data_IF_251459758879
#
_entry.id   IF_251459758879
#
_cell.length_a   1.000
_cell.length_b   1.000
_cell.length_c   1.000
_cell.angle_alpha   90.00
_cell.angle_beta   90.00
_cell.angle_gamma   90.00
#
_symmetry.space_group_name_H-M   'P 1'
#
loop_
_entity.id
_entity.type
_entity.pdbx_description
1 polymer ?
#
# COMPACT_ATOMS: atom_id res chain seq x y z
N UNK A 1 6.09 -7.75 -1.25
CA UNK A 1 6.01 -8.26 0.08
C UNK A 1 5.40 -7.27 0.56
N UNK A 2 5.80 -6.22 0.91
CA UNK A 2 5.08 -4.73 2.04
C UNK A 2 3.91 -4.56 1.30
N UNK A 3 4.41 -4.63 -0.36
CA UNK A 3 3.16 -3.68 -1.14
C UNK A 3 1.70 -4.36 -0.98
N UNK A 4 1.65 -5.87 -1.20
CA UNK A 4 0.80 -6.31 -1.27
C UNK A 4 -0.03 -6.08 0.70
N UNK A 5 1.09 -6.13 2.11
CA UNK A 5 0.20 -5.98 2.82
C UNK A 5 -0.77 -4.56 2.90
N UNK A 6 0.20 -3.70 2.27
CA UNK A 6 -0.36 -2.11 2.31
C UNK A 6 -1.56 -2.12 1.53
N UNK A 7 -2.02 -2.64 0.44
CA UNK A 7 -3.28 -2.49 -0.44
C UNK A 7 -4.32 -3.77 0.29
N UNK A 8 -3.74 -4.77 1.22
CA UNK A 8 -4.67 -5.45 1.76
C UNK A 8 -5.57 -4.55 3.07
N UNK A 9 -4.09 -3.55 3.77
CA UNK A 9 -4.54 -2.42 4.84
C UNK A 9 -5.46 -1.54 4.56
N UNK A 10 -5.36 -1.05 3.12
CA UNK A 10 -6.19 -0.19 2.51
C UNK A 10 -7.34 -0.49 1.70
N UNK A 11 -7.56 -1.94 1.91
CA UNK A 11 -9.11 -2.41 1.26
C UNK A 11 -9.99 -2.55 2.85
N UNK A 12 -9.01 -2.86 3.96
CA UNK A 12 -9.74 -2.94 5.41
C UNK A 12 -10.72 -1.54 5.80
N UNK A 13 -10.44 -0.71 4.93
CA UNK A 13 -11.12 0.31 5.87
C UNK A 13 -12.18 0.95 5.87
N UNK A 14 -12.88 -0.18 4.52
CA UNK A 14 -15.03 -0.44 3.67
C UNK A 14 -14.63 -1.24 5.24
N UNK A 15 -16.05 -0.93 6.21
CA UNK A 15 -16.31 -2.53 7.02
C UNK A 15 -17.28 -3.60 5.99
N UNK A 16 -17.60 -3.42 5.20
CA UNK A 16 -18.16 -4.55 4.08
C UNK A 16 -17.14 -5.49 3.86
N UNK A 17 -15.98 -4.79 3.29
CA UNK A 17 -14.84 -5.42 2.93
C UNK A 17 -14.23 -6.43 3.92
N UNK A 18 -14.10 -5.86 4.78
CA UNK A 18 -13.48 -6.54 6.49
C UNK A 18 -14.18 -7.57 7.17
N UNK A 19 -15.63 -7.87 7.09
CA UNK A 19 -16.37 -8.89 7.09
C UNK A 19 -15.97 -9.64 6.54
N UNK A 20 -16.10 -9.77 5.49
CA UNK A 20 -16.24 -10.75 4.29
C UNK A 20 -14.99 -11.29 4.04
N UNK A 21 -13.86 -10.44 4.25
CA UNK A 21 -12.47 -11.07 4.35
C UNK A 21 -12.18 -11.70 5.37
N UNK A 22 -12.93 -11.51 6.67
CA UNK A 22 -12.54 -12.18 7.79
C UNK A 22 -13.03 -13.30 7.89
N UNK A 23 -14.60 -13.80 7.44
CA UNK A 23 -14.97 -14.44 6.72
C UNK A 23 -14.28 -15.95 6.06
N UNK A 24 -13.85 -15.52 5.22
CA UNK A 24 -13.18 -16.05 3.68
C UNK A 24 -11.67 -16.71 4.34
N UNK A 25 -10.80 -15.77 5.29
CA UNK A 25 -9.56 -16.23 5.82
C UNK A 25 -10.27 -17.35 6.82
N UNK A 26 -11.17 -17.47 7.56
CA UNK A 26 -11.58 -17.97 9.10
C UNK A 26 -11.81 -19.84 8.46
N UNK A 27 -12.86 -19.44 6.93
CA UNK A 27 -13.17 -20.65 6.28
C UNK A 27 -11.79 -21.08 5.73
N UNK A 28 -10.72 -20.80 5.11
CA UNK A 28 -9.70 -20.80 4.41
C UNK A 28 -8.38 -21.80 5.55
N UNK A 29 -8.38 -21.09 6.99
CA UNK A 29 -7.52 -21.52 7.74
C UNK A 29 -8.37 -22.70 8.53
N UNK A 30 -9.56 -22.97 8.83
CA UNK A 30 -10.45 -23.82 8.87
C UNK A 30 -10.02 -25.34 8.60
N UNK A 31 -10.18 -24.66 7.11
CA UNK A 31 -9.59 -26.01 6.39
C UNK A 31 -7.97 -26.45 6.30
N UNK A 32 -7.11 -25.87 7.05
CA UNK A 32 -5.75 -26.19 6.58
C UNK A 32 -5.32 -26.76 7.90
N UNK A 33 -6.25 -26.52 9.54
CA UNK A 33 -6.04 -27.15 10.19
C UNK A 33 -6.14 -28.37 10.43
N UNK A 34 -7.09 -29.21 9.58
CA UNK A 34 -8.02 -30.21 9.31
C UNK A 34 -6.57 -30.61 8.44
N UNK A 35 -5.38 -30.61 8.17
CA UNK A 35 -4.61 -30.99 7.62
C UNK A 35 -3.44 -31.56 8.93
N UNK A 36 -3.57 -32.89 8.87
CA UNK A 36 -2.51 -33.69 9.93
C UNK A 36 -1.37 -33.97 8.90
N UNK A 37 -0.42 -33.02 8.83
CA UNK A 37 0.82 -33.76 8.39
C UNK A 37 2.45 -32.47 9.01
N UNK A 38 3.39 -33.11 9.08
CA UNK A 38 4.52 -32.62 8.95
C UNK A 38 5.05 -31.95 8.14
N UNK A 39 4.66 -30.60 8.07
CA UNK A 39 4.78 -29.72 6.67
C UNK A 39 6.11 -29.40 7.46
N UNK A 40 6.78 -28.76 5.96
CA UNK A 40 7.68 -28.16 6.10
C UNK A 40 7.86 -27.10 6.69
N UNK A 41 8.18 -26.04 7.15
CA UNK A 41 8.13 -24.80 7.79
C UNK A 41 8.15 -23.81 6.21
N UNK A 42 8.89 -23.97 5.67
CA UNK A 42 8.63 -23.17 4.23
C UNK A 42 7.79 -23.25 3.62
N UNK A 43 7.19 -24.51 3.48
CA UNK A 43 6.30 -25.36 2.49
C UNK A 43 5.02 -24.59 3.65
N UNK A 44 4.60 -24.74 4.45
CA UNK A 44 3.41 -23.83 5.82
C UNK A 44 3.29 -22.49 5.48
N UNK A 45 4.32 -22.31 5.30
CA UNK A 45 3.99 -20.45 5.02
C UNK A 45 3.90 -19.93 3.93
N UNK A 46 4.60 -20.36 2.75
CA UNK A 46 4.39 -20.49 1.58
C UNK A 46 2.52 -20.92 1.45
N UNK A 47 2.05 -21.62 1.98
CA UNK A 47 0.54 -22.37 2.05
C UNK A 47 0.02 -20.70 2.65
N UNK A 48 0.00 -20.60 3.89
CA UNK A 48 -0.23 -19.57 4.51
C UNK A 48 -0.44 -18.37 3.93
N UNK A 49 0.45 -17.78 3.02
CA UNK A 49 0.99 -16.41 2.77
C UNK A 49 -0.15 -16.78 1.04
N UNK A 50 -0.44 -17.85 0.47
CA UNK A 50 -1.25 -17.63 -0.98
C UNK A 50 -2.66 -18.00 -0.21
N UNK A 51 -2.94 -18.45 1.03
CA UNK A 51 -4.64 -18.25 1.59
C UNK A 51 -4.75 -16.56 1.56
N UNK A 52 -3.82 -16.16 2.36
CA UNK A 52 -4.01 -14.67 2.43
C UNK A 52 -4.37 -13.83 1.34
N UNK A 53 -3.46 -13.88 0.63
CA UNK A 53 -3.53 -13.59 -1.12
C UNK A 53 -4.91 -13.99 -1.13
N UNK A 54 -5.16 -15.28 -1.66
CA UNK A 54 -6.69 -15.25 -2.23
C UNK A 54 -7.47 -14.90 -1.59
N UNK A 55 -7.65 -14.78 -0.34
CA UNK A 55 -8.99 -14.57 0.48
C UNK A 55 -8.38 -12.55 0.37
N UNK A 56 -7.98 -12.09 0.10
CA UNK A 56 -8.06 -10.87 -0.11
C UNK A 56 -8.44 -10.16 -1.15
N UNK A 57 -8.02 -11.27 -2.56
CA UNK A 57 -8.08 -10.79 -3.51
C UNK A 57 -9.56 -11.33 -3.79
N UNK A 58 -10.67 -11.97 -3.24
CA UNK A 58 -11.96 -13.00 -3.74
C UNK A 58 -12.67 -11.89 -2.71
N UNK A 59 -12.35 -11.47 -1.74
CA UNK A 59 -13.13 -10.79 -0.78
C UNK A 59 -13.22 -9.00 -0.78
N UNK A 60 -11.73 -8.32 -1.11
CA UNK A 60 -11.59 -7.03 -1.31
C UNK A 60 -11.56 -6.92 -2.66
N UNK A 61 -11.78 -7.82 -3.77
CA UNK A 61 -11.20 -7.96 -5.36
C UNK A 61 -9.43 -7.22 -5.30
N UNK A 62 -9.80 -6.87 -6.55
CA UNK A 62 -8.10 -6.14 -7.45
C UNK A 62 -8.00 -5.06 -6.81
N UNK A 63 -7.26 -4.52 -6.05
CA UNK A 63 -6.50 -3.11 -5.74
C UNK A 63 -5.82 -3.22 -6.99
N UNK A 64 -6.21 -2.35 -8.07
CA UNK A 64 -4.93 -1.91 -9.18
C UNK A 64 -4.00 -0.87 -8.84
N UNK A 65 -2.89 -1.30 -8.39
CA UNK A 65 -1.83 -0.61 -8.16
C UNK A 65 -1.91 0.79 -9.20
N UNK A 66 -1.71 1.95 -8.35
CA UNK A 66 -1.82 3.26 -9.03
C UNK A 66 -0.52 3.11 -10.05
N UNK A 67 -0.67 2.92 -11.36
CA UNK A 67 1.06 3.28 -11.93
C UNK A 67 1.60 4.22 -12.02
N UNK A 68 2.81 3.52 -10.93
CA UNK A 68 3.85 4.73 -10.99
C UNK A 68 3.96 5.53 -11.67
N UNK A 69 4.29 5.43 -12.55
CA UNK A 69 3.61 6.42 -14.02
C UNK A 69 2.94 6.50 -15.17
N UNK A 70 1.91 7.06 -15.06
CA UNK A 70 0.97 6.95 -15.96
C UNK A 70 0.97 6.96 -17.56
N UNK A 71 2.54 7.76 -17.87
CA UNK A 71 3.11 7.65 -19.06
C UNK A 71 3.53 6.35 -19.79
N UNK A 72 3.74 5.49 -18.89
CA UNK A 72 4.16 3.86 -18.99
C UNK A 72 3.29 3.08 -19.14
N UNK A 73 3.02 3.54 -20.69
CA UNK A 73 2.07 2.41 -21.30
C UNK A 73 2.67 0.79 -21.48
N UNK A 74 1.51 -0.07 -21.97
CA UNK A 74 1.66 -1.51 -22.49
C UNK A 74 3.05 -1.30 -23.25
N UNK A 75 3.19 -0.69 -24.49
CA UNK A 75 4.20 -0.46 -25.61
C UNK A 75 5.47 -0.27 -24.64
N UNK A 76 5.42 0.69 -23.73
CA UNK A 76 6.60 0.56 -23.10
C UNK A 76 7.15 -0.23 -22.05
N UNK A 77 6.39 -1.66 -21.79
CA UNK A 77 6.26 -3.00 -21.01
C UNK A 77 6.75 -3.61 -21.61
N UNK A 78 6.61 -4.00 -23.41
CA UNK A 78 6.55 -4.95 -24.44
C UNK A 78 8.32 -4.45 -24.70
N UNK A 79 8.55 -2.87 -24.97
CA UNK A 79 10.05 -2.59 -25.20
C UNK A 79 11.03 -3.01 -24.39
N UNK A 80 10.04 -2.94 -22.87
CA UNK A 80 11.07 -3.37 -21.84
C UNK A 80 11.68 -4.57 -22.10
N UNK A 81 10.50 -5.63 -21.98
CA UNK A 81 10.69 -6.92 -22.18
C UNK A 81 11.57 -7.39 -23.15
N UNK A 82 11.32 -7.14 -24.28
CA UNK A 82 12.42 -7.32 -25.73
C UNK A 82 13.86 -6.90 -24.97
N UNK A 83 13.62 -5.55 -24.52
CA UNK A 83 15.59 -5.32 -23.77
C UNK A 83 15.96 -5.78 -23.40
N UNK A 84 15.29 -6.81 -22.13
CA UNK A 84 15.64 -7.77 -21.07
C UNK A 84 15.91 -9.37 -22.21
N UNK A 85 15.31 -9.70 -23.27
CA UNK A 85 15.33 -10.88 -23.97
C UNK A 85 17.32 -10.82 -25.02
N UNK A 86 16.93 -9.57 -25.42
CA UNK A 86 18.00 -9.30 -25.97
C UNK A 86 19.11 -8.79 -25.03
N UNK A 87 19.19 -8.51 -23.92
CA UNK A 87 20.30 -8.77 -23.18
C UNK A 87 20.32 -10.22 -22.33
N UNK A 88 19.77 -10.99 -22.51
CA UNK A 88 19.69 -12.09 -21.90
C UNK A 88 20.32 -13.03 -23.34
N UNK A 89 20.09 -13.17 -24.38
CA UNK A 89 20.82 -13.29 -25.60
C UNK A 89 22.31 -13.09 -25.60
N UNK A 90 22.30 -11.63 -25.10
CA UNK A 90 24.06 -11.51 -25.63
C UNK A 90 24.69 -12.16 -24.32
N UNK A 91 24.26 -12.22 -23.43
CA UNK A 91 24.87 -12.86 -22.19
C UNK A 91 25.49 -14.26 -22.27
N UNK A 92 24.60 -14.67 -23.12
CA UNK A 92 24.80 -16.22 -23.95
C UNK A 92 26.01 -15.81 -24.79
N UNK A 93 25.30 -15.36 -26.06
CA UNK A 93 26.52 -14.81 -27.16
C UNK A 93 26.74 -13.64 -27.46
N UNK A 94 27.71 -13.11 -26.94
CA UNK A 94 28.20 -11.41 -27.21
C UNK A 94 28.22 -11.17 -28.40
N UNK A 95 28.43 -12.31 -29.69
CA UNK A 95 29.12 -11.58 -30.57
C UNK A 95 28.08 -10.99 -31.73
N UNK A 96 26.61 -11.23 -31.18
CA UNK A 96 25.56 -10.28 -31.96
C UNK A 96 25.83 -9.04 -31.98
N UNK A 97 25.81 -7.78 -32.72
CA UNK A 97 25.72 -6.75 -32.01
C UNK A 97 24.52 -6.32 -31.73
N UNK A 98 23.58 -6.07 -30.97
CA UNK A 98 22.11 -5.57 -30.23
C UNK A 98 22.30 -4.06 -30.65
N UNK A 99 21.51 -3.70 -31.70
CA UNK A 99 21.71 -2.18 -32.17
C UNK A 99 20.11 -1.80 -32.03
N UNK A 100 19.57 -2.68 -30.85
CA UNK A 100 18.19 -1.86 -30.56
C UNK A 100 17.89 -1.45 -29.67
N UNK A 101 19.37 -1.02 -29.04
CA UNK A 101 19.00 -0.35 -27.13
C UNK A 101 19.37 1.30 -27.90
N UNK A 102 19.40 1.93 -28.57
CA UNK A 102 19.04 3.32 -29.16
C UNK A 102 17.72 3.50 -29.60
N UNK A 103 16.95 2.93 -30.13
CA UNK A 103 15.80 3.01 -30.49
C UNK A 103 14.73 2.78 -29.56
N UNK A 104 14.78 1.70 -28.62
CA UNK A 104 13.58 1.43 -27.85
C UNK A 104 14.06 3.18 -26.00
N UNK A 105 15.36 3.59 -26.11
CA UNK A 105 16.00 4.68 -25.28
C UNK A 105 15.05 5.76 -26.27
N UNK A 106 14.98 5.85 -27.56
CA UNK A 106 14.79 7.16 -28.00
C UNK A 106 13.20 7.17 -27.77
N UNK A 107 12.22 6.09 -27.58
CA UNK A 107 11.11 5.70 -27.30
C UNK A 107 10.41 5.73 -26.11
N UNK A 108 11.11 5.59 -25.09
CA UNK A 108 11.00 5.49 -23.87
C UNK A 108 10.86 7.27 -23.71
N UNK A 109 11.87 7.84 -24.40
CA UNK A 109 12.24 9.75 -23.89
C UNK A 109 10.90 10.23 -25.01
N UNK A 110 10.51 9.50 -25.75
CA UNK A 110 9.05 10.35 -26.91
C UNK A 110 8.31 10.38 -26.04
N UNK A 111 7.75 9.12 -25.32
CA UNK A 111 6.14 8.62 -24.57
C UNK A 111 6.19 9.98 -22.89
N UNK A 112 8.01 10.10 -22.42
CA UNK A 112 7.99 11.19 -21.23
C UNK A 112 7.45 12.24 -21.62
N UNK A 113 8.06 12.60 -22.98
CA UNK A 113 8.15 13.88 -23.56
C UNK A 113 6.37 14.13 -24.12
N UNK A 114 6.13 13.26 -24.63
CA UNK A 114 4.80 13.53 -24.79
C UNK A 114 3.70 14.17 -23.55
N UNK A 115 3.72 12.75 -22.63
CA UNK A 115 3.04 13.28 -21.28
C UNK A 115 3.10 14.67 -20.59
N UNK A 116 4.53 14.73 -20.54
CA UNK A 116 4.94 16.06 -20.24
C UNK A 116 4.13 17.52 -20.78
N UNK A 117 4.19 17.28 -22.35
CA UNK A 117 3.37 17.78 -23.03
C UNK A 117 1.57 18.36 -22.86
N UNK A 118 1.63 17.41 -22.43
CA UNK A 118 -0.01 16.91 -22.17
C UNK A 118 -0.21 17.83 -21.28
N UNK A 119 0.55 17.39 -20.30
CA UNK A 119 0.12 17.95 -18.80
C UNK A 119 1.12 19.64 -18.45
N UNK A 120 1.69 19.95 -19.57
CA UNK A 120 1.75 21.43 -19.89
C UNK A 120 0.41 22.02 -20.19
N UNK A 121 -0.15 21.25 -21.14
CA UNK A 121 -1.30 22.01 -22.17
C UNK A 121 -2.38 21.86 -20.80
N UNK A 122 -2.47 20.28 -19.88
CA UNK A 122 -3.65 20.98 -19.04
C UNK A 122 -3.45 21.34 -17.88
N UNK A 123 -2.58 22.04 -17.79
CA UNK A 123 -1.99 23.30 -16.84
C UNK A 123 -2.30 25.15 -17.18
N UNK A 124 -1.70 24.95 -18.75
CA UNK A 124 -2.86 25.89 -19.41
C UNK A 124 -4.32 26.53 -19.46
N UNK A 125 -4.75 25.56 -20.24
CA UNK A 125 -5.95 24.88 -19.70
C UNK A 125 -6.78 25.08 -18.53
N UNK A 126 -6.21 24.79 -17.07
CA UNK A 126 -6.43 24.96 -15.99
C UNK A 126 -6.79 26.98 -15.73
N UNK A 127 -5.51 27.07 -16.20
CA UNK A 127 -4.90 28.92 -16.14
C UNK A 127 -6.11 29.23 -17.13
N UNK A 128 -6.48 28.91 -17.98
CA UNK A 128 -7.35 29.46 -19.13
C UNK A 128 -9.26 29.78 -18.29
N UNK A 129 -9.53 28.49 -17.68
CA UNK A 129 -10.60 28.29 -17.07
C UNK A 129 -10.63 28.44 -15.62
N UNK A 130 -9.74 29.38 -15.03
CA UNK A 130 -9.52 29.58 -13.83
C UNK A 130 -9.51 28.42 -13.03
N UNK A 131 -9.38 27.05 -13.10
CA UNK A 131 -9.38 26.33 -12.12
C UNK A 131 -8.14 26.34 -11.48
N UNK A 132 -8.04 27.28 -10.56
CA UNK A 132 -6.99 27.35 -9.47
C UNK A 132 -6.64 26.45 -8.61
N UNK A 133 -7.18 25.77 -8.14
CA UNK A 133 -7.01 24.25 -7.24
C UNK A 133 -6.00 23.33 -8.15
N UNK A 134 -6.71 23.15 -9.40
CA UNK A 134 -5.68 22.18 -10.05
C UNK A 134 -4.68 22.60 -11.16
N UNK A 135 -4.70 23.85 -11.00
CA UNK A 135 -3.80 24.78 -11.36
C UNK A 135 -2.17 24.34 -10.73
N UNK A 136 -2.59 25.34 -9.13
CA UNK A 136 -1.58 25.11 -8.22
C UNK A 136 -1.21 23.67 -7.61
N UNK A 137 -2.06 22.49 -7.44
CA UNK A 137 -1.97 20.76 -7.60
C UNK A 137 -0.98 20.41 -8.33
N UNK A 138 -1.23 20.93 -9.92
CA UNK A 138 -0.47 20.56 -10.83
C UNK A 138 0.95 21.30 -11.08
N UNK A 139 1.21 22.25 -10.73
CA UNK A 139 2.50 22.88 -10.41
C UNK A 139 4.02 22.39 -9.16
N UNK A 140 2.20 22.12 -8.36
CA UNK A 140 2.97 21.36 -7.10
C UNK A 140 3.57 20.16 -7.53
N UNK A 141 2.83 19.36 -8.15
CA UNK A 141 3.66 17.95 -8.82
C UNK A 141 4.65 18.34 -9.61
N UNK A 142 4.60 19.12 -10.24
CA UNK A 142 6.30 19.40 -11.23
C UNK A 142 7.29 20.03 -10.18
N UNK A 143 6.86 20.88 -9.50
CA UNK A 143 7.63 21.06 -8.28
C UNK A 143 8.69 20.33 -6.94
N UNK A 144 7.65 19.30 -6.77
CA UNK A 144 8.01 18.46 -5.77
C UNK A 144 9.32 17.08 -5.92
N UNK A 145 9.41 17.55 -7.08
CA UNK A 145 10.34 16.35 -7.61
C UNK A 145 10.71 14.99 -6.78
N UNK A 146 11.62 14.28 -7.69
CA UNK A 146 11.40 12.99 -7.22
C UNK A 146 11.60 12.64 -5.36
N UNK A 147 11.05 12.65 -4.71
CA UNK A 147 11.45 12.23 -3.16
C UNK A 147 11.73 11.12 -3.19
N UNK A 148 12.53 10.48 -2.76
CA UNK A 148 13.05 9.06 -2.46
C UNK A 148 12.30 8.76 -1.32
N UNK A 149 11.07 7.77 -1.61
CA UNK A 149 9.98 7.17 -0.90
C UNK A 149 11.09 6.50 0.23
N UNK A 150 11.63 7.06 1.48
CA UNK A 150 12.22 6.65 2.18
C UNK A 150 11.36 5.14 3.41
N UNK A 151 11.77 4.18 3.27
CA UNK A 151 10.81 2.73 3.87
C UNK A 151 11.63 2.94 5.36
N UNK A 152 11.95 4.36 6.08
CA UNK A 152 12.28 4.54 7.43
C UNK A 152 11.43 3.70 8.42
N UNK A 153 11.41 3.21 9.64
CA UNK A 153 10.31 2.51 10.48
C UNK A 153 10.71 3.39 11.54
N UNK A 154 9.92 3.79 12.43
CA UNK A 154 10.04 4.16 13.67
C UNK A 154 10.12 3.19 14.86
N UNK A 155 11.55 3.37 15.54
CA UNK A 155 11.72 2.48 16.72
C UNK A 155 10.41 2.46 17.70
N UNK A 156 10.66 2.23 18.99
CA UNK A 156 10.06 1.75 20.08
C UNK A 156 10.30 3.70 21.17
N UNK A 157 11.48 4.29 20.50
CA UNK A 157 12.16 5.57 21.30
C UNK A 157 11.56 7.09 20.35
N UNK A 158 11.12 6.54 19.17
CA UNK A 158 10.13 7.51 17.96
C UNK A 158 12.01 7.73 16.97
N UNK A 159 13.18 7.21 17.19
CA UNK A 159 13.65 7.43 16.04
C UNK A 159 13.85 6.72 14.84
N UNK A 160 14.28 7.38 13.88
CA UNK A 160 13.59 6.78 12.26
C UNK A 160 15.25 5.84 12.13
N UNK A 161 14.70 4.78 11.71
CA UNK A 161 15.32 3.52 11.12
C UNK A 161 15.48 3.19 9.78
N UNK A 162 16.30 3.56 9.47
CA UNK A 162 16.48 3.03 7.28
C UNK A 162 17.31 1.75 7.30
N UNK A 163 18.00 1.64 8.28
CA UNK A 163 18.83 0.05 8.11
C UNK A 163 17.78 -1.12 7.81
N UNK A 164 17.92 -1.73 6.92
CA UNK A 164 17.24 -3.19 6.51
C UNK A 164 17.05 -4.26 7.87
N UNK A 165 18.93 -4.31 8.58
CA UNK A 165 18.24 -5.07 9.69
C UNK A 165 17.71 -4.71 10.90
N UNK A 166 18.26 -3.00 11.24
CA UNK A 166 17.34 -2.81 12.31
C UNK A 166 15.69 -2.63 12.11
N UNK A 167 15.09 -2.54 10.93
CA UNK A 167 13.73 -2.44 10.41
C UNK A 167 13.34 -3.98 10.93
N UNK A 168 14.19 -4.85 10.49
CA UNK A 168 13.54 -6.48 10.30
C UNK A 168 13.49 -6.70 12.06
N UNK A 169 14.51 -6.68 12.62
CA UNK A 169 14.40 -6.30 13.83
C UNK A 169 13.56 -5.97 14.88
N UNK A 170 13.53 -4.70 14.41
CA UNK A 170 11.79 -3.98 14.64
C UNK A 170 10.66 -4.32 14.41
N UNK A 171 10.27 -5.24 13.06
CA UNK A 171 9.31 -6.07 13.11
C UNK A 171 9.44 -7.31 14.00
N UNK A 172 10.29 -7.88 14.12
CA UNK A 172 10.18 -9.59 14.91
C UNK A 172 10.05 -8.80 15.94
N UNK A 173 10.95 -7.59 16.89
CA UNK A 173 10.30 -7.59 18.30
C UNK A 173 8.72 -7.22 18.81
N UNK A 174 8.10 -6.50 17.16
CA UNK A 174 7.26 -5.66 17.71
C UNK A 174 5.85 -7.15 17.10
N UNK A 175 6.25 -7.99 16.29
CA UNK A 175 5.42 -9.03 16.20
C UNK A 175 5.33 -10.03 17.43
N UNK A 176 6.88 -10.20 17.87
CA UNK A 176 6.85 -11.27 19.15
C UNK A 176 5.89 -11.02 20.37
N UNK A 177 6.16 -9.20 20.36
CA UNK A 177 5.14 -8.90 21.66
C UNK A 177 3.76 -9.17 21.23
N UNK A 178 3.37 -8.88 20.03
CA UNK A 178 2.02 -8.64 19.75
C UNK A 178 1.64 -10.29 19.91
N UNK A 179 1.95 -10.77 19.45
CA UNK A 179 1.91 -12.43 19.36
C UNK A 179 1.43 -13.51 20.42
N UNK A 180 3.19 -13.11 21.00
CA UNK A 180 3.06 -14.04 22.03
C UNK A 180 2.99 -13.67 23.61
N UNK A 181 1.68 -12.49 23.40
CA UNK A 181 1.30 -12.15 24.94
C UNK A 181 0.21 -13.60 25.26
N UNK A 182 1.35 -14.20 26.15
CA UNK A 182 0.51 -14.96 27.39
C UNK A 182 -0.73 -14.12 28.34
N UNK A 183 -2.11 -13.99 27.61
CA UNK A 183 -2.90 -13.27 28.46
C UNK A 183 -3.37 -13.29 29.58
N UNK A 184 -2.58 -12.80 30.51
CA UNK A 184 -3.29 -12.10 31.60
C UNK A 184 -4.72 -10.85 31.43
N UNK A 185 -5.66 -11.39 31.53
CA UNK A 185 -6.28 -11.03 31.06
C UNK A 185 -6.62 -9.86 32.38
N UNK A 186 -5.72 -8.31 31.67
CA UNK A 186 -5.60 -7.06 32.36
C UNK A 186 -7.14 -6.33 31.22
N UNK A 187 -8.40 -6.18 31.54
CA UNK A 187 -9.07 -5.31 30.91
C UNK A 187 -8.86 -4.07 30.66
N UNK A 188 -8.13 -3.69 29.84
CA UNK A 188 -8.07 -2.22 29.58
C UNK A 188 -9.13 -1.75 29.00
N UNK A 189 -9.84 -1.23 29.96
CA UNK A 189 -10.58 -0.41 30.06
C UNK A 189 -10.26 1.18 29.06
N UNK A 190 -10.37 0.71 27.55
CA UNK A 190 -10.12 2.10 26.92
C UNK A 190 -10.75 3.31 27.44
N UNK A 191 -10.34 4.43 28.35
CA UNK A 191 -10.64 5.17 28.38
C UNK A 191 -11.36 6.29 26.99
N UNK A 192 -12.20 6.09 26.42
CA UNK A 192 -12.76 6.85 24.74
C UNK A 192 -12.54 8.54 25.42
N UNK A 193 -11.83 8.68 25.54
CA UNK A 193 -11.77 10.61 25.15
C UNK A 193 -12.79 11.18 24.14
N UNK A 194 -13.81 10.97 24.71
CA UNK A 194 -14.91 11.96 23.61
C UNK A 194 -14.43 13.41 23.66
N UNK A 195 -14.96 14.32 22.37
CA UNK A 195 -14.36 15.64 22.69
C UNK A 195 -15.43 16.30 23.22
N UNK A 196 -17.00 15.74 23.88
CA UNK A 196 -17.89 16.29 24.10
C UNK A 196 -17.85 16.56 25.75
N UNK A 197 -17.51 17.85 25.93
CA UNK A 197 -17.90 18.22 27.65
C UNK A 197 -18.75 17.10 28.35
N UNK A 198 -18.75 16.76 29.05
CA UNK A 198 -19.09 15.98 30.37
C UNK A 198 -20.10 17.25 30.57
N UNK A 199 -21.78 17.23 30.38
CA UNK A 199 -22.63 17.94 30.70
C UNK A 199 -23.29 17.48 32.10
N UNK A 200 -22.86 17.39 32.79
CA UNK A 200 -24.18 16.89 34.25
C UNK A 200 -25.86 16.79 33.47
N UNK A 201 -26.30 15.68 33.82
CA UNK A 201 -27.81 15.58 33.93
C UNK A 201 -28.05 16.87 35.16
N UNK A 202 -29.53 16.90 34.14
CA UNK A 202 -30.04 18.90 35.07
C UNK A 202 -30.23 18.39 36.29
N UNK A 203 -30.70 19.27 37.16
CA UNK A 203 -30.61 18.63 37.98
C UNK A 203 -32.47 18.55 38.80
N UNK A 204 -33.10 18.19 39.54
CA UNK A 204 -35.05 18.24 39.28
C UNK A 204 -35.49 19.78 39.97
N UNK A 205 -34.51 20.63 40.17
CA UNK A 205 -34.74 22.38 40.55
C UNK A 205 -34.93 22.89 39.17
N UNK A 206 -34.02 22.41 38.08
CA UNK A 206 -34.05 23.24 36.97
C UNK A 206 -34.82 22.27 35.87
N UNK A 207 -35.23 21.63 36.11
CA UNK A 207 -36.63 20.75 35.17
C UNK A 207 -37.63 21.30 35.95
N UNK A 208 -37.62 21.43 37.49
CA UNK A 208 -39.40 22.01 37.44
C UNK A 208 -39.04 23.30 37.41
N UNK A 209 -38.46 24.34 36.81
CA UNK A 209 -38.25 25.67 36.87
C UNK A 209 -38.51 25.99 35.59
N UNK A 210 -38.35 25.12 34.42
CA UNK A 210 -38.12 25.32 33.06
C UNK A 210 -39.92 24.73 32.57
N UNK A 211 -40.61 24.14 33.04
CA UNK A 211 -41.53 23.70 33.18
C UNK A 211 -43.14 24.48 34.21
N UNK A 212 -42.39 25.28 34.92
CA UNK A 212 -43.36 26.55 35.43
C UNK A 212 -43.14 28.13 34.52
#
# INVERSE_FOLDING_TARGET
MLINLICIAEGLNEAEGTEQYRAEISHRFAALENLDTKVDVDKAWETIKENIKMSAKESLGYYELKKHKPWFDEGCSKLLDQRKQAKLQWLQDPSELNGDNLNNIRSFQNKKREYLRYKIDELATNSKNKNIRDLYRGINDFKRGSQASSNSVKDENGDLLADSHNILNRWRNYFSQLLNVHRVSVVRQTEIHTAEPLVPDPSPFEVESAIA
#
